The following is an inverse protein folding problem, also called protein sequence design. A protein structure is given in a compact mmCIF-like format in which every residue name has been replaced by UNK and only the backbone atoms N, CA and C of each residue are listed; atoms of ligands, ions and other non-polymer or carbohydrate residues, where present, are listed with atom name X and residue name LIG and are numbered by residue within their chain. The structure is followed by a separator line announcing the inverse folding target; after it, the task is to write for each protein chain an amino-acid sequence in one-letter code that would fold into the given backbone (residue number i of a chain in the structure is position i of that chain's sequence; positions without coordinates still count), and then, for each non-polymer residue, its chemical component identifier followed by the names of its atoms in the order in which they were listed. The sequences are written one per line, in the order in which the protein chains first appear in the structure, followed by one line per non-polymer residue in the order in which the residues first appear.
data_IF_540380977265
#
_entry.id   IF_540380977265
#
_cell.length_a   1.000
_cell.length_b   1.000
_cell.length_c   1.000
_cell.angle_alpha   90.00
_cell.angle_beta   90.00
_cell.angle_gamma   90.00
#
_symmetry.space_group_name_H-M   'P 1'
#
loop_
_entity.id
_entity.type
_entity.pdbx_description
1 polymer ?
#
# COMPACT_ATOMS: atom_id res chain seq x y z
N UNK A 1 17.90 11.72 -13.06
CA UNK A 1 18.45 10.55 -12.58
C UNK A 1 17.37 9.47 -11.61
N UNK A 2 17.46 8.22 -11.95
CA UNK A 2 16.64 7.13 -11.15
C UNK A 2 16.86 6.59 -10.38
N UNK A 3 16.41 6.78 -9.04
CA UNK A 3 16.51 5.99 -7.28
C UNK A 3 15.59 4.77 -7.39
N UNK A 4 16.16 4.06 -7.41
CA UNK A 4 15.06 2.64 -7.03
C UNK A 4 14.95 2.24 -5.56
N UNK A 5 13.62 2.38 -5.17
CA UNK A 5 13.71 1.92 -3.65
C UNK A 5 12.79 0.86 -3.65
N UNK A 6 12.69 0.34 -2.33
CA UNK A 6 11.95 -0.83 -1.77
C UNK A 6 11.70 -0.45 -0.56
N UNK A 7 10.72 -1.46 0.13
CA UNK A 7 9.83 -1.46 1.25
C UNK A 7 10.67 -1.36 2.46
N UNK A 8 10.85 0.03 3.34
CA UNK A 8 11.15 0.26 4.30
C UNK A 8 12.25 1.12 4.16
N UNK A 9 13.05 1.01 2.93
CA UNK A 9 13.61 2.17 2.64
C UNK A 9 13.32 3.52 2.85
N UNK A 10 14.46 4.50 2.83
CA UNK A 10 14.17 6.15 3.28
C UNK A 10 15.00 6.98 2.20
N UNK A 11 14.51 7.83 1.75
CA UNK A 11 14.90 8.54 0.52
C UNK A 11 15.12 9.98 0.80
N UNK A 12 16.18 10.65 0.84
CA UNK A 12 16.27 12.44 1.24
C UNK A 12 16.51 12.75 -0.45
N UNK A 13 15.71 13.65 -0.36
CA UNK A 13 15.73 14.15 -2.02
C UNK A 13 15.21 16.10 -1.37
N UNK A 14 16.29 16.56 -1.32
CA UNK A 14 16.40 18.16 -1.34
C UNK A 14 15.67 18.02 0.25
N UNK A 15 14.64 18.77 0.47
CA UNK A 15 14.01 19.18 2.16
C UNK A 15 13.39 18.20 2.30
N UNK A 16 12.96 17.47 1.69
CA UNK A 16 12.03 16.06 1.51
C UNK A 16 12.84 14.63 2.06
N UNK A 17 12.05 14.07 3.21
CA UNK A 17 12.56 12.85 3.56
C UNK A 17 11.39 12.09 3.24
N UNK A 18 11.57 10.94 2.85
CA UNK A 18 10.64 10.09 1.99
C UNK A 18 11.12 8.48 2.78
N UNK A 19 9.85 7.93 3.43
CA UNK A 19 10.05 6.97 3.54
C UNK A 19 9.05 6.00 3.25
N UNK A 20 9.16 5.28 2.65
CA UNK A 20 8.45 3.54 1.66
C UNK A 20 7.97 2.44 1.99
N UNK A 21 6.67 2.44 2.05
CA UNK A 21 5.87 1.79 3.04
C UNK A 21 4.97 0.60 2.60
N UNK A 22 5.48 -0.72 2.67
CA UNK A 22 4.50 -1.94 1.91
C UNK A 22 3.36 -1.80 1.71
N UNK A 23 2.51 -2.11 0.99
CA UNK A 23 1.17 -1.99 0.79
C UNK A 23 0.70 -3.06 0.15
N UNK A 24 -0.32 -3.56 -0.05
CA UNK A 24 -1.05 -4.56 -0.96
C UNK A 24 -1.63 -4.12 -2.02
N UNK A 25 -1.62 -4.82 -3.48
CA UNK A 25 -2.46 -4.57 -4.37
C UNK A 25 -2.24 -5.66 -5.62
N UNK A 26 -3.06 -5.46 -6.48
CA UNK A 26 -2.68 -6.51 -7.75
C UNK A 26 -1.64 -6.58 -8.15
N UNK A 27 -0.80 -5.65 -7.93
CA UNK A 27 0.81 -5.13 -8.70
C UNK A 27 1.73 -5.58 -7.30
N UNK A 28 2.69 -6.29 -7.99
CA UNK A 28 4.29 -6.24 -6.84
C UNK A 28 4.81 -4.98 -6.81
N UNK A 29 5.48 -5.50 -5.58
CA UNK A 29 5.97 -3.98 -4.68
C UNK A 29 5.30 -2.86 -4.92
N UNK A 30 4.16 -2.93 -4.38
CA UNK A 30 3.00 -1.42 -4.05
C UNK A 30 3.56 -0.84 -2.70
N UNK A 31 3.59 0.33 -3.24
CA UNK A 31 4.39 1.41 -2.18
C UNK A 31 3.42 2.24 -1.58
N UNK A 32 3.61 2.98 -0.57
CA UNK A 32 2.97 3.95 -0.01
C UNK A 32 4.05 4.61 0.47
N UNK A 33 4.20 6.47 0.80
CA UNK A 33 5.22 6.98 0.79
C UNK A 33 4.95 7.87 1.85
N UNK A 34 5.51 8.72 3.09
CA UNK A 34 5.72 9.15 3.95
C UNK A 34 6.94 9.95 3.72
N UNK A 35 5.63 11.73 3.23
CA UNK A 35 6.75 12.78 3.06
C UNK A 35 7.25 13.51 4.40
N UNK A 36 7.94 13.48 4.56
CA UNK A 36 8.22 14.47 5.88
C UNK A 36 9.19 15.82 5.19
N UNK A 37 8.22 17.16 5.83
CA UNK A 37 9.24 18.26 5.73
C UNK A 37 9.37 18.85 6.39
N UNK A 38 10.02 20.04 6.38
CA UNK A 38 9.95 21.38 8.03
C UNK A 38 8.75 21.61 8.01
N UNK A 39 7.76 21.81 6.95
CA UNK A 39 6.59 22.16 7.00
C UNK A 39 4.92 21.34 7.54
N UNK A 40 5.55 19.88 7.54
CA UNK A 40 4.65 18.93 8.10
C UNK A 40 5.06 17.91 7.57
N UNK A 41 3.75 16.14 7.68
CA UNK A 41 3.89 14.93 7.00
C UNK A 41 2.84 14.94 6.11
N UNK A 42 3.43 14.67 5.07
CA UNK A 42 2.60 14.29 4.21
C UNK A 42 2.49 12.69 4.01
N UNK A 43 1.25 11.57 3.93
CA UNK A 43 1.15 10.28 3.81
C UNK A 43 0.37 10.14 2.17
N UNK A 44 0.93 9.66 1.30
CA UNK A 44 0.04 9.00 -0.06
C UNK A 44 0.16 7.25 0.04
N UNK A 45 -1.29 6.87 -0.35
CA UNK A 45 -1.00 5.56 0.55
C UNK A 45 -0.61 4.82 -1.05
N UNK A 46 -1.05 5.63 -2.20
CA UNK A 46 -0.64 5.20 -3.66
C UNK A 46 -2.42 3.84 -3.38
N UNK A 47 -2.07 3.11 -4.69
CA UNK A 47 -3.54 2.10 -4.45
C UNK A 47 -3.43 0.64 -3.76
N UNK A 48 -4.07 0.45 -2.90
CA UNK A 48 -4.29 -0.42 -1.59
C UNK A 48 -5.27 -0.86 -1.58
N UNK A 49 -5.23 -2.35 -0.89
CA UNK A 49 -6.26 -3.45 -0.39
C UNK A 49 -5.60 -3.90 0.89
N UNK A 50 -6.82 -4.06 1.95
CA UNK A 50 -6.43 -4.57 3.04
C UNK A 50 -6.50 -6.04 2.79
N UNK A 51 -5.63 -7.14 1.94
CA UNK A 51 -5.75 -8.20 1.98
C UNK A 51 -5.13 -8.77 2.94
N UNK A 52 -5.30 -10.25 3.48
CA UNK A 52 -4.52 -10.68 4.44
C UNK A 52 -3.51 -11.96 3.97
N UNK A 53 -4.42 -12.41 2.81
CA UNK A 53 -3.61 -13.62 2.43
C UNK A 53 -3.45 -12.99 0.50
N UNK A 54 -2.26 -12.43 0.80
CA UNK A 54 -1.88 -11.90 -1.26
C UNK A 54 -1.23 -12.98 -1.52
N UNK A 55 -1.07 -12.92 -2.63
CA UNK A 55 0.05 -13.79 -3.56
C UNK A 55 1.15 -14.28 -3.57
N UNK A 56 1.80 -12.61 -3.47
CA UNK A 56 3.56 -12.95 -3.28
C UNK A 56 3.75 -12.89 -1.42
N UNK A 57 2.40 -12.79 -0.82
CA UNK A 57 2.92 -13.14 0.44
C UNK A 57 3.29 -11.47 1.47
N UNK A 58 3.27 -10.33 0.88
CA UNK A 58 3.74 -9.06 1.28
C UNK A 58 2.49 -8.74 1.95
N UNK A 59 2.34 -8.30 2.86
CA UNK A 59 1.59 -7.68 3.51
C UNK A 59 1.64 -6.26 3.87
N UNK A 60 0.35 -5.39 4.01
CA UNK A 60 1.09 -4.04 4.08
C UNK A 60 1.08 -3.94 5.83
N UNK A 61 2.72 -2.91 5.78
CA UNK A 61 2.91 -2.41 7.16
C UNK A 61 2.05 -1.74 8.02
N UNK A 62 1.25 -1.97 8.09
CA UNK A 62 0.42 -1.66 9.51
C UNK A 62 1.05 -0.94 10.77
N UNK A 63 2.14 -1.65 10.81
CA UNK A 63 3.15 -1.16 11.91
C UNK A 63 3.65 0.21 11.96
N UNK A 64 4.16 0.42 10.73
CA UNK A 64 4.75 2.00 10.14
C UNK A 64 3.37 3.12 10.14
N UNK A 65 2.22 2.24 9.47
CA UNK A 65 1.16 3.72 9.25
C UNK A 65 1.03 4.20 10.94
N UNK A 66 0.72 2.54 11.67
CA UNK A 66 0.46 3.60 13.77
C UNK A 66 1.19 3.77 14.21
N UNK A 67 2.92 4.22 13.39
CA UNK A 67 3.87 4.61 14.33
C UNK A 67 3.71 6.25 13.76
N UNK A 68 3.32 6.64 12.36
CA UNK A 68 2.98 7.63 11.22
C UNK A 68 1.85 8.33 12.11
N UNK A 69 1.06 7.77 12.67
CA UNK A 69 -0.51 8.36 13.44
C UNK A 69 0.04 8.90 14.76
N UNK A 70 1.06 8.43 15.33
CA UNK A 70 1.24 8.56 17.08
C UNK A 70 2.06 9.67 16.39
N UNK A 71 3.39 9.80 15.70
CA UNK A 71 4.01 11.10 14.89
C UNK A 71 3.16 12.34 14.91
N UNK A 72 2.19 12.01 13.89
CA UNK A 72 1.28 13.10 13.57
C UNK A 72 1.47 12.85 11.74
N UNK A 73 0.69 13.01 11.31
CA UNK A 73 0.43 13.33 9.73
C UNK A 73 -0.73 14.65 9.72
N UNK A 74 -0.06 15.61 8.98
CA UNK A 74 -0.66 16.97 8.22
C UNK A 74 -1.17 16.42 6.85
N UNK A 75 -1.49 16.00 6.37
CA UNK A 75 -2.19 15.92 5.07
C UNK A 75 -1.83 13.85 4.71
N UNK A 76 -3.50 13.39 4.86
CA UNK A 76 -3.17 12.43 4.03
C UNK A 76 -4.16 12.00 2.72
N UNK A 77 -3.37 11.29 1.98
CA UNK A 77 -3.83 11.37 0.27
C UNK A 77 -4.24 9.72 0.21
N UNK A 78 -5.34 9.22 0.36
CA UNK A 78 -5.70 8.13 0.20
C UNK A 78 -6.66 7.38 -0.66
N UNK A 79 -5.83 6.04 -1.75
CA UNK A 79 -7.37 5.46 -2.03
C UNK A 79 -9.00 4.88 -1.78
N UNK A 80 -8.99 5.64 -2.03
CA UNK A 80 -10.94 5.42 -1.82
C UNK A 80 -11.57 4.57 -2.64
N UNK A 81 -11.14 4.09 -3.58
CA UNK A 81 -11.82 3.80 -5.14
C UNK A 81 -13.43 3.23 -4.34
N UNK A 82 -13.41 2.21 -3.94
CA UNK A 82 -13.98 1.41 -3.68
C UNK A 82 -14.68 1.61 -1.94
N UNK A 83 -14.70 3.02 -1.28
CA UNK A 83 -15.23 3.26 -0.24
C UNK A 83 -16.43 2.81 0.09
N UNK A 84 -17.05 3.02 -0.70
CA UNK A 84 -18.84 2.89 -0.63
C UNK A 84 -19.66 1.53 -0.69
N UNK A 85 -18.81 0.83 -1.05
CA UNK A 85 -18.88 -1.07 -1.89
C UNK A 85 -19.01 -1.45 -0.19
N UNK A 86 -20.27 -1.81 0.05
CA UNK A 86 -20.01 -2.86 1.83
C UNK A 86 -19.21 -3.87 1.16
N UNK A 87 -18.66 -4.34 2.40
CA UNK A 87 -18.62 -6.29 2.81
C UNK A 87 -16.92 -5.88 2.68
N UNK A 88 -16.26 -7.11 2.68
CA UNK A 88 -14.75 -7.16 2.98
C UNK A 88 -14.23 -7.16 1.45
N UNK A 89 -13.48 -7.52 1.10
CA UNK A 89 -12.48 -7.79 0.10
C UNK A 89 -12.10 -9.14 -0.08
N UNK A 90 -12.35 -9.72 -1.17
CA UNK A 90 -11.77 -11.33 -1.17
C UNK A 90 -10.20 -11.44 -1.40
N UNK A 91 -10.08 -12.21 -0.97
CA UNK A 91 -8.22 -12.42 -0.99
C UNK A 91 -8.31 -13.01 -2.30
N UNK A 92 -7.06 -12.09 -3.27
CA UNK A 92 -6.34 -12.92 -4.59
C UNK A 92 -6.05 -14.44 -4.32
N UNK A 93 -5.95 -14.88 -2.75
CA UNK A 93 -5.79 -16.69 -2.57
C UNK A 93 -7.07 -16.81 -3.64
N UNK A 94 -8.24 -16.96 -3.58
CA UNK A 94 -9.36 -17.10 -4.15
C UNK A 94 -9.33 -17.03 -5.39
N UNK A 95 -9.25 -16.53 -6.26
CA UNK A 95 -8.70 -16.01 -7.74
C UNK A 95 -8.78 -17.17 -8.53
N UNK A 96 -7.55 -18.14 -7.93
CA UNK A 96 -7.15 -19.25 -8.71
C UNK A 96 -8.31 -20.58 -8.95
N UNK A 97 -8.92 -20.98 -7.94
CA UNK A 97 -9.57 -21.41 -7.82
C UNK A 97 -11.15 -21.22 -8.94
N UNK A 98 -11.42 -20.15 -8.98
CA UNK A 98 -12.29 -19.32 -9.72
C UNK A 98 -12.29 -19.45 -10.91
N UNK A 99 -10.62 -18.93 -11.00
CA UNK A 99 -10.39 -19.38 -12.68
C UNK A 99 -10.45 -20.70 -13.37
N UNK A 100 -10.04 -21.56 -12.47
CA UNK A 100 -9.76 -22.93 -12.73
C UNK A 100 -11.42 -23.33 -12.68
N UNK A 101 -12.27 -23.41 -12.46
CA UNK A 101 -13.67 -23.26 -12.28
C UNK A 101 -14.07 -23.13 -13.52
N UNK A 102 -13.92 -21.89 -14.03
CA UNK A 102 -14.07 -21.22 -15.29
C UNK A 102 -13.80 -21.65 -16.69
N UNK A 103 -12.33 -22.28 -16.64
CA UNK A 103 -11.74 -22.88 -17.44
C UNK A 103 -12.18 -24.58 -17.74
N UNK A 104 -12.80 -25.05 -16.51
CA UNK A 104 -13.87 -26.29 -16.81
C UNK A 104 -14.65 -26.23 -17.64
N UNK A 105 -15.31 -25.25 -17.37
CA UNK A 105 -16.81 -25.01 -18.20
C UNK A 105 -16.57 -24.71 -19.28
N UNK A 106 -15.63 -24.43 -20.16
CA UNK A 106 -15.46 -23.62 -21.50
C UNK A 106 -15.38 -24.80 -22.62
#
# INVERSE_FOLDING_TARGET
MLVEVAAGDDHIAGPFHCEFISVNHSIPDALAVAVHTPAGTLVHTGDFKMDQLPLDGVLTDLGAFARLGVEGIDLLLADSTNAEVPGFVTSEREIGPVLDLSLIHI
#
